data_IF_535398541801
#
_entry.id   IF_535398541801
#
_cell.length_a   1.000
_cell.length_b   1.000
_cell.length_c   1.000
_cell.angle_alpha   90.00
_cell.angle_beta   90.00
_cell.angle_gamma   90.00
#
_symmetry.space_group_name_H-M   'P 1'
#
loop_
_entity.id
_entity.type
_entity.pdbx_description
1 polymer ?
#
# COMPACT_ATOMS: atom_id res chain seq x y z
N UNK A 1 -15.25 13.87 -9.26
CA UNK A 1 -15.71 14.62 -7.73
C UNK A 1 -14.35 14.98 -7.13
N UNK A 2 -15.07 16.44 -6.84
CA UNK A 2 -13.42 16.73 -6.55
C UNK A 2 -13.39 17.48 -5.32
N UNK A 3 -12.33 17.17 -4.64
CA UNK A 3 -11.97 17.52 -3.02
C UNK A 3 -10.70 18.63 -2.88
N UNK A 4 -11.29 19.24 -1.52
CA UNK A 4 -10.36 20.66 -1.80
C UNK A 4 -9.85 20.25 -0.13
N UNK A 5 -8.23 20.60 -0.38
CA UNK A 5 -7.22 20.75 0.70
C UNK A 5 -6.88 21.97 0.99
N UNK A 6 -6.76 22.07 2.21
CA UNK A 6 -6.19 23.97 2.70
C UNK A 6 -4.84 23.38 2.66
N UNK A 7 -3.94 23.85 2.52
CA UNK A 7 -2.54 23.68 2.94
C UNK A 7 -2.06 25.78 2.76
N UNK A 8 -0.96 25.01 4.26
CA UNK A 8 -0.33 26.63 4.17
C UNK A 8 0.52 26.65 3.43
N UNK A 9 1.20 27.70 2.88
CA UNK A 9 2.64 28.06 1.82
C UNK A 9 3.27 26.97 1.92
N UNK A 10 4.13 26.70 3.25
CA UNK A 10 5.02 26.06 3.14
C UNK A 10 4.79 24.69 2.80
N UNK A 11 3.42 23.86 3.36
CA UNK A 11 2.76 22.96 2.77
C UNK A 11 2.69 22.47 1.49
N UNK A 12 2.51 23.68 0.95
CA UNK A 12 1.98 23.81 -0.66
C UNK A 12 3.60 23.68 -1.26
N UNK A 13 4.28 24.48 -0.91
CA UNK A 13 5.41 24.25 -1.63
C UNK A 13 6.25 22.97 -1.36
N UNK A 14 6.53 22.56 0.08
CA UNK A 14 6.82 20.80 -0.10
C UNK A 14 5.79 19.90 -1.33
N UNK A 15 4.50 20.09 -1.16
CA UNK A 15 3.73 18.89 -1.76
C UNK A 15 4.34 19.27 -3.26
N UNK A 16 4.20 20.77 -3.65
CA UNK A 16 4.32 20.85 -5.33
C UNK A 16 5.98 20.51 -5.66
N UNK A 17 7.08 20.20 -5.13
CA UNK A 17 8.24 20.44 -5.27
C UNK A 17 8.30 18.50 -5.23
N UNK A 18 7.30 17.98 -4.53
CA UNK A 18 7.50 16.25 -4.72
C UNK A 18 7.19 16.28 -5.25
N UNK A 19 5.67 17.02 -6.40
CA UNK A 19 4.98 16.18 -7.19
C UNK A 19 5.91 16.87 -8.15
N UNK A 20 6.64 17.74 -8.61
CA UNK A 20 7.41 18.44 -9.62
C UNK A 20 8.42 17.32 -10.28
N UNK A 21 9.41 16.45 -8.68
CA UNK A 21 10.57 15.98 -8.76
C UNK A 21 9.83 14.40 -9.56
N UNK A 22 8.62 14.17 -9.27
CA UNK A 22 8.43 12.72 -9.67
C UNK A 22 7.54 13.00 -10.97
N UNK A 23 7.37 14.36 -11.71
CA UNK A 23 6.76 14.15 -12.81
C UNK A 23 5.20 14.31 -12.76
N UNK A 24 4.70 14.58 -11.56
CA UNK A 24 3.18 14.52 -11.83
C UNK A 24 2.54 15.61 -10.94
N UNK A 25 1.24 15.50 -11.42
CA UNK A 25 0.20 16.88 -10.85
C UNK A 25 0.21 16.24 -9.50
N UNK A 26 0.37 18.08 -8.83
CA UNK A 26 -0.06 17.66 -7.07
C UNK A 26 -1.22 16.75 -6.84
N UNK A 27 -2.26 16.95 -7.23
CA UNK A 27 -3.43 15.99 -7.20
C UNK A 27 -3.05 14.57 -7.32
N UNK A 28 -2.03 13.80 -7.77
CA UNK A 28 -1.60 12.55 -8.43
C UNK A 28 -0.93 12.07 -7.08
N UNK A 29 0.05 13.02 -6.83
CA UNK A 29 0.88 12.98 -5.42
C UNK A 29 -0.55 12.31 -4.21
N UNK A 30 -0.65 13.41 -4.54
CA UNK A 30 -1.90 13.32 -3.15
C UNK A 30 -3.19 11.92 -3.11
N UNK A 31 -3.07 11.65 -4.46
CA UNK A 31 -4.08 10.65 -4.60
C UNK A 31 -3.11 9.42 -4.41
N UNK A 32 -2.01 8.87 -4.53
CA UNK A 32 -1.31 8.37 -4.72
C UNK A 32 -0.51 7.74 -2.99
N UNK A 33 -0.40 9.02 -2.45
CA UNK A 33 0.24 8.66 -1.19
C UNK A 33 -1.06 8.31 -0.28
N UNK A 34 -2.55 8.47 -0.36
CA UNK A 34 -3.37 8.38 -0.04
C UNK A 34 -3.58 6.57 -0.11
N UNK A 35 -3.57 6.30 -1.53
CA UNK A 35 -4.03 4.74 -2.15
C UNK A 35 -2.40 3.97 -1.04
N UNK A 36 -1.44 4.70 -1.08
CA UNK A 36 -0.47 3.81 -0.74
C UNK A 36 -0.36 3.51 0.87
N UNK A 37 -0.85 4.77 1.51
CA UNK A 37 -1.27 4.76 3.29
C UNK A 37 -2.28 3.70 3.23
N UNK A 38 -3.46 3.51 2.41
CA UNK A 38 -4.60 2.46 2.83
C UNK A 38 -4.01 0.87 2.60
N UNK A 39 -2.70 0.96 1.69
CA UNK A 39 -2.49 -0.28 1.05
C UNK A 39 -1.68 -1.23 2.15
N UNK A 40 -1.25 -0.40 2.78
CA UNK A 40 -0.38 -0.39 3.91
C UNK A 40 -0.46 -0.49 5.20
N UNK A 41 -1.60 -0.29 5.35
CA UNK A 41 -2.72 -0.48 6.56
C UNK A 41 -3.37 -1.84 5.97
N UNK A 42 -3.68 -2.20 4.96
CA UNK A 42 -4.54 -3.46 4.34
C UNK A 42 -3.74 -4.96 4.35
N UNK A 43 -2.63 -4.48 4.14
CA UNK A 43 -1.31 -5.36 4.03
C UNK A 43 -0.86 -6.30 4.93
N UNK A 44 -0.53 -4.92 6.49
CA UNK A 44 -0.51 -5.20 7.55
C UNK A 44 -1.47 -6.27 8.28
N UNK A 45 -2.43 -6.06 7.85
CA UNK A 45 -3.50 -6.55 8.62
C UNK A 45 -3.77 -8.33 8.11
N UNK A 46 -3.82 -8.01 6.44
CA UNK A 46 -3.92 -9.63 6.35
C UNK A 46 -2.14 -10.42 6.20
N UNK A 47 -1.47 -9.73 6.75
CA UNK A 47 -0.14 -10.27 7.35
C UNK A 47 -0.58 -10.88 8.90
N UNK A 48 -1.07 -10.29 9.41
CA UNK A 48 -1.37 -10.70 10.98
C UNK A 48 -2.33 -12.16 10.74
N UNK A 49 -3.41 -12.23 9.84
CA UNK A 49 -4.18 -13.04 9.65
C UNK A 49 -3.55 -14.20 9.12
N UNK A 50 -2.93 -14.00 8.16
CA UNK A 50 -2.15 -15.15 7.39
C UNK A 50 -0.96 -15.80 8.40
N UNK A 51 -0.55 -15.27 9.07
CA UNK A 51 0.24 -15.15 10.41
C UNK A 51 -0.54 -16.27 11.61
N UNK A 52 -1.61 -15.63 12.05
CA UNK A 52 -2.92 -16.38 13.20
C UNK A 52 -2.77 -17.66 12.05
N UNK A 53 -3.40 -17.43 11.15
CA UNK A 53 -3.93 -19.24 10.34
C UNK A 53 -2.70 -19.84 10.43
N UNK A 54 -1.60 -19.70 10.02
CA UNK A 54 -0.45 -20.27 9.36
C UNK A 54 -0.06 -20.89 11.76
N UNK A 55 0.05 -20.08 12.52
CA UNK A 55 0.00 -20.64 13.56
C UNK A 55 -1.23 -21.31 13.79
N UNK A 56 -2.23 -21.65 13.79
CA UNK A 56 -3.59 -22.13 13.89
C UNK A 56 -3.22 -23.36 13.65
N UNK A 57 -2.55 -23.62 12.49
CA UNK A 57 -2.17 -25.37 11.52
C UNK A 57 -1.11 -25.59 12.34
N UNK A 58 -0.16 -25.05 13.23
CA UNK A 58 0.71 -25.30 13.76
C UNK A 58 2.24 -25.08 13.35
N UNK A 59 2.15 -24.39 12.56
CA UNK A 59 3.37 -24.07 12.15
C UNK A 59 3.73 -24.64 11.08
N UNK A 60 2.99 -25.71 10.01
CA UNK A 60 3.19 -26.55 8.78
C UNK A 60 3.89 -26.11 7.66
N UNK A 61 4.68 -26.46 7.30
CA UNK A 61 5.26 -26.20 6.02
C UNK A 61 4.90 -26.96 5.09
N UNK A 62 4.69 -26.55 3.39
CA UNK A 62 4.57 -27.51 2.10
C UNK A 62 5.49 -27.42 1.32
N UNK A 63 5.80 -28.55 0.24
CA UNK A 63 6.36 -28.43 -0.16
C UNK A 63 6.05 -26.96 -1.25
N UNK A 64 7.16 -26.23 -1.86
CA UNK A 64 6.72 -25.49 -2.84
C UNK A 64 5.98 -25.84 -4.12
N UNK A 65 6.03 -26.97 -4.32
CA UNK A 65 5.57 -27.18 -5.69
C UNK A 65 3.92 -27.59 -5.38
N UNK A 66 3.23 -27.50 -4.26
CA UNK A 66 1.50 -27.48 -4.32
C UNK A 66 1.43 -26.05 -4.41
N UNK A 67 2.40 -25.05 -4.16
CA UNK A 67 2.14 -23.51 -4.48
C UNK A 67 1.98 -23.05 -5.63
N UNK A 68 2.95 -23.75 -6.56
CA UNK A 68 3.20 -23.53 -7.96
C UNK A 68 2.69 -24.02 -8.97
N UNK A 69 1.67 -24.79 -8.27
CA UNK A 69 0.25 -26.02 -8.81
C UNK A 69 -0.86 -25.00 -9.09
N UNK A 70 -1.06 -24.52 -7.27
CA UNK A 70 -2.50 -23.47 -7.28
C UNK A 70 -2.00 -22.38 -8.03
N UNK A 71 -1.12 -21.61 -7.79
CA UNK A 71 -0.48 -20.27 -8.74
C UNK A 71 -0.68 -20.42 -10.36
N UNK A 72 -0.74 -21.73 -10.49
CA UNK A 72 -0.48 -22.15 -11.99
C UNK A 72 1.05 -21.77 -13.38
N UNK A 73 1.58 -21.94 -12.04
CA UNK A 73 2.71 -21.48 -12.98
C UNK A 73 3.81 -22.42 -12.48
#
# INVERSE_FOLDING_TARGET
MAFSIRLTEDERKLATAYADLHTMSLGEAFKQALFERIEDEYDVVLGEDALNDYAADGYKSRPIGELWEECGI
#
